data_IF_939028150492
#
_entry.id   IF_939028150492
#
_cell.length_a   1.000
_cell.length_b   1.000
_cell.length_c   1.000
_cell.angle_alpha   90.00
_cell.angle_beta   90.00
_cell.angle_gamma   90.00
#
_symmetry.space_group_name_H-M   'P 1'
#
loop_
_entity.id
_entity.type
_entity.pdbx_description
1 polymer ?
#
# COMPACT_ATOMS: atom_id res chain seq x y z
N UNK A 1 12.50 13.19 8.68
CA UNK A 1 10.93 13.21 8.54
C UNK A 1 10.48 13.00 6.80
N UNK A 2 11.10 14.45 6.59
CA UNK A 2 10.71 14.40 4.93
C UNK A 2 11.40 13.69 4.22
N UNK A 3 12.88 12.99 4.21
CA UNK A 3 13.69 11.86 3.54
C UNK A 3 12.47 10.81 3.67
N UNK A 4 12.03 10.25 4.63
CA UNK A 4 11.25 9.04 4.99
C UNK A 4 9.75 8.99 4.05
N UNK A 5 9.31 10.14 3.98
CA UNK A 5 7.82 10.43 3.25
C UNK A 5 8.52 10.12 2.09
N UNK A 6 9.01 11.26 1.71
CA UNK A 6 9.42 10.89 0.28
C UNK A 6 10.25 9.61 -0.38
N UNK A 7 10.98 9.11 0.94
CA UNK A 7 10.90 7.21 0.67
C UNK A 7 9.95 6.61 0.20
N UNK A 8 8.87 6.43 1.34
CA UNK A 8 7.56 5.71 1.62
C UNK A 8 6.57 5.64 0.51
N UNK A 9 6.99 7.37 -0.06
CA UNK A 9 5.95 7.57 -1.32
C UNK A 9 6.70 6.99 -2.89
N UNK A 10 8.04 6.87 -2.73
CA UNK A 10 8.72 6.01 -4.28
C UNK A 10 8.65 4.49 -3.76
N UNK A 11 8.14 4.01 -2.02
CA UNK A 11 8.48 2.50 -2.22
C UNK A 11 6.59 2.10 -2.67
N UNK A 12 5.49 3.39 -2.29
CA UNK A 12 4.08 3.02 -2.44
C UNK A 12 3.69 3.30 -4.40
N UNK A 13 4.49 4.27 -4.84
CA UNK A 13 4.54 4.40 -6.33
C UNK A 13 4.90 2.58 -6.66
N UNK A 14 6.01 2.41 -6.32
CA UNK A 14 6.47 1.06 -7.03
C UNK A 14 5.61 -0.04 -6.65
N UNK A 15 5.02 -0.34 -5.77
CA UNK A 15 3.87 -1.12 -5.79
C UNK A 15 2.57 -0.90 -6.48
N UNK A 16 2.20 0.45 -6.48
CA UNK A 16 1.44 0.75 -7.36
C UNK A 16 1.67 0.51 -9.03
N UNK A 17 2.51 0.66 -9.24
CA UNK A 17 2.87 0.13 -10.99
C UNK A 17 3.04 -0.96 -10.71
N UNK A 18 3.37 -1.80 -9.73
CA UNK A 18 3.85 -3.94 -10.08
C UNK A 18 2.04 -3.86 -9.95
N UNK A 19 1.13 -3.99 -8.99
CA UNK A 19 -0.37 -3.56 -8.62
C UNK A 19 -0.60 -3.63 -10.44
N UNK A 20 -0.98 -2.51 -10.71
CA UNK A 20 -1.17 -2.12 -12.61
C UNK A 20 -1.05 -2.77 -13.31
N UNK A 21 0.11 -3.22 -13.22
CA UNK A 21 0.71 -4.45 -14.37
C UNK A 21 0.10 -5.67 -14.52
N UNK A 22 -0.18 -5.67 -13.08
CA UNK A 22 -0.63 -7.66 -12.61
C UNK A 22 -2.30 -7.04 -13.16
N UNK A 23 -2.96 -6.29 -13.31
CA UNK A 23 -3.92 -5.52 -13.34
C UNK A 23 -4.57 -5.44 -14.91
N UNK A 24 -3.30 -4.74 -15.76
CA UNK A 24 -3.64 -4.92 -16.86
C UNK A 24 -3.36 -5.64 -18.09
N UNK A 25 -2.71 -6.97 -17.56
CA UNK A 25 -1.84 -7.71 -18.19
C UNK A 25 -2.87 -9.29 -18.55
N UNK A 26 -3.98 -9.09 -19.43
CA UNK A 26 -3.78 -10.00 -20.32
C UNK A 26 -4.25 -9.52 -21.81
N UNK A 27 -3.46 -9.34 -22.94
CA UNK A 27 -3.32 -9.28 -24.55
C UNK A 27 -4.77 -7.92 -24.65
N UNK A 28 -4.63 -6.95 -24.13
CA UNK A 28 -5.63 -5.52 -24.14
C UNK A 28 -7.04 -5.81 -23.96
N UNK A 29 -7.37 -6.99 -22.99
CA UNK A 29 -8.24 -7.02 -22.14
C UNK A 29 -8.38 -6.25 -20.91
N UNK A 30 -9.79 -5.65 -20.61
CA UNK A 30 -9.52 -5.30 -19.07
C UNK A 30 -9.96 -6.58 -18.34
N UNK A 31 -9.05 -7.43 -17.35
CA UNK A 31 -9.28 -8.75 -16.97
C UNK A 31 -9.79 -8.32 -15.80
N UNK A 32 -10.12 -6.70 -15.00
CA UNK A 32 -10.65 -6.36 -13.98
C UNK A 32 -9.81 -7.11 -13.00
N UNK A 33 -9.16 -6.36 -11.98
CA UNK A 33 -8.14 -6.85 -10.87
C UNK A 33 -9.09 -7.26 -9.90
N UNK A 34 -10.00 -8.54 -10.13
CA UNK A 34 -10.70 -9.13 -9.24
C UNK A 34 -10.43 -10.37 -9.57
N UNK A 35 -9.66 -11.17 -8.87
CA UNK A 35 -8.99 -12.80 -8.67
C UNK A 35 -9.74 -13.25 -7.91
N UNK A 36 -10.08 -14.67 -8.35
CA UNK A 36 -10.77 -15.72 -7.49
C UNK A 36 -10.12 -17.13 -7.82
N UNK A 37 -10.33 -18.27 -6.60
CA UNK A 37 -9.90 -19.30 -6.36
C UNK A 37 -10.81 -20.35 -6.59
N UNK A 38 -10.66 -21.03 -7.82
CA UNK A 38 -11.78 -22.15 -8.05
C UNK A 38 -11.88 -23.24 -7.26
N UNK A 39 -10.66 -23.56 -6.52
CA UNK A 39 -11.10 -25.18 -5.66
C UNK A 39 -9.13 -25.23 -6.52
N UNK A 40 -8.89 -24.86 -8.08
CA UNK A 40 -7.66 -26.00 -8.45
C UNK A 40 -6.84 -24.31 -8.85
N UNK A 41 -7.07 -23.56 -9.01
CA UNK A 41 -6.23 -22.94 -9.85
C UNK A 41 -7.01 -21.37 -9.44
N UNK A 42 -6.05 -19.98 -9.31
CA UNK A 42 -6.43 -18.56 -9.33
C UNK A 42 -6.58 -17.96 -10.93
N UNK A 43 -7.80 -17.42 -10.90
CA UNK A 43 -8.40 -16.67 -12.31
C UNK A 43 -8.96 -15.68 -12.06
N UNK A 44 -8.99 -14.78 -13.42
CA UNK A 44 -9.92 -13.47 -13.16
C UNK A 44 -11.50 -13.52 -13.45
N UNK A 45 -11.61 -13.09 -12.53
CA UNK A 45 -13.54 -13.33 -12.54
C UNK A 45 -14.07 -13.06 -13.98
N UNK A 46 -13.96 -11.69 -14.64
CA UNK A 46 -14.88 -11.71 -15.98
C UNK A 46 -14.00 -12.81 -17.00
N UNK A 47 -12.77 -12.77 -16.91
CA UNK A 47 -11.94 -13.09 -18.06
C UNK A 47 -11.97 -14.73 -18.08
N UNK A 48 -12.24 -15.42 -16.78
CA UNK A 48 -11.51 -16.43 -16.79
C UNK A 48 -10.37 -16.84 -16.89
N UNK A 49 -9.65 -16.13 -16.74
CA UNK A 49 -8.04 -16.44 -17.71
C UNK A 49 -7.29 -16.91 -16.00
N UNK A 50 -6.47 -17.78 -16.30
CA UNK A 50 -5.70 -18.50 -15.14
C UNK A 50 -4.74 -17.16 -14.57
N UNK A 51 -4.77 -17.00 -13.90
CA UNK A 51 -3.49 -15.62 -13.08
C UNK A 51 -2.32 -16.29 -11.92
N UNK A 52 -2.59 -17.82 -11.34
CA UNK A 52 -1.57 -18.57 -11.20
C UNK A 52 -2.14 -20.12 -10.56
N UNK A 53 -1.17 -20.62 -11.21
CA UNK A 53 -0.74 -22.43 -11.39
C UNK A 53 0.08 -23.02 -10.03
N UNK A 54 -0.80 -24.11 -9.45
CA UNK A 54 0.20 -24.45 -8.33
C UNK A 54 1.59 -25.94 -9.02
N UNK A 55 2.04 -26.44 -8.63
CA UNK A 55 3.06 -27.33 -9.09
C UNK A 55 2.38 -28.77 -9.48
N UNK A 56 2.18 -29.28 -10.98
CA UNK A 56 2.15 -30.39 -11.45
C UNK A 56 0.02 -29.85 -11.26
N UNK A 57 -0.30 -28.72 -11.97
CA UNK A 57 -1.35 -28.48 -11.93
C UNK A 57 -2.56 -28.42 -10.35
N UNK A 58 -1.45 -28.66 -9.32
CA UNK A 58 -2.04 -28.77 -8.03
C UNK A 58 -1.81 -27.51 -7.14
N UNK A 59 -2.81 -26.29 -6.65
CA UNK A 59 -2.81 -25.67 -5.88
C UNK A 59 -3.20 -25.72 -4.68
N UNK A 60 -2.88 -26.10 -3.33
CA UNK A 60 -3.04 -26.11 -2.35
C UNK A 60 -4.64 -24.69 -2.11
N UNK A 61 -5.24 -25.48 -0.45
CA UNK A 61 -6.24 -24.10 -1.17
C UNK A 61 -5.47 -23.19 -0.15
N UNK A 62 -5.09 -22.88 0.49
CA UNK A 62 -4.52 -21.77 1.43
C UNK A 62 -3.82 -20.79 0.60
N UNK A 63 -3.04 -21.24 -0.54
CA UNK A 63 -2.17 -20.83 -1.17
C UNK A 63 -2.36 -19.82 -2.13
N UNK A 64 -3.88 -20.89 -2.90
CA UNK A 64 -4.81 -20.55 -3.73
C UNK A 64 -5.71 -19.18 -3.13
N UNK A 65 -6.58 -19.44 -1.95
CA UNK A 65 -7.32 -18.65 -1.44
C UNK A 65 -5.87 -17.15 -0.75
N UNK A 66 -4.81 -17.28 -0.78
CA UNK A 66 -4.60 -16.02 -0.17
C UNK A 66 -4.03 -15.33 -1.34
N UNK A 67 -3.60 -15.92 -2.29
CA UNK A 67 -3.01 -15.05 -3.55
C UNK A 67 -4.33 -14.05 -4.14
N UNK A 68 -5.61 -15.37 -4.50
CA UNK A 68 -6.75 -14.17 -4.81
C UNK A 68 -7.38 -13.51 -3.83
N UNK A 69 -6.84 -13.37 -2.46
CA UNK A 69 -7.49 -12.26 -1.49
C UNK A 69 -6.52 -11.14 -1.55
N UNK A 70 -5.03 -11.34 -2.24
CA UNK A 70 -4.06 -10.02 -2.67
C UNK A 70 -4.34 -9.54 -3.60
N UNK A 71 -5.86 -9.96 -4.50
CA UNK A 71 -5.91 -9.54 -5.74
C UNK A 71 -5.28 -8.04 -6.04
N UNK A 72 -5.38 -7.36 -6.92
CA UNK A 72 -4.68 -6.23 -7.33
C UNK A 72 -5.77 -4.71 -7.12
N UNK A 73 -6.84 -5.14 -7.24
CA UNK A 73 -7.73 -3.82 -7.27
C UNK A 73 -7.75 -3.66 -5.52
N UNK A 74 -7.78 -4.94 -4.81
CA UNK A 74 -7.34 -4.54 -3.68
C UNK A 74 -6.42 -3.94 -2.86
N UNK A 75 -5.21 -3.71 -3.32
CA UNK A 75 -3.61 -3.69 -3.15
C UNK A 75 -3.83 -2.39 -3.31
N UNK A 76 -4.46 -1.74 -4.72
CA UNK A 76 -4.67 -0.44 -5.27
C UNK A 76 -5.37 0.38 -4.28
N UNK A 77 -6.29 0.17 -3.65
CA UNK A 77 -7.52 0.62 -2.36
C UNK A 77 -6.60 0.69 -1.33
N UNK A 78 -5.78 0.14 -0.80
CA UNK A 78 -4.51 -0.34 0.66
C UNK A 78 -3.91 0.82 -0.05
N UNK A 79 -3.05 0.66 -1.15
CA UNK A 79 -1.67 2.38 -1.49
C UNK A 79 -2.60 3.32 -1.40
N UNK A 80 -3.67 3.64 -1.92
CA UNK A 80 -4.65 4.73 -1.82
C UNK A 80 -4.66 5.19 -0.25
N UNK A 81 -5.49 4.41 0.33
CA UNK A 81 -5.31 4.65 1.99
C UNK A 81 -4.32 4.84 2.46
N UNK A 82 -3.06 4.39 2.26
CA UNK A 82 -1.31 4.85 3.03
C UNK A 82 -1.53 6.42 2.57
N UNK A 83 -1.42 6.45 0.55
CA UNK A 83 -1.28 7.99 -0.04
C UNK A 83 -1.94 9.17 1.01
N UNK A 84 -3.38 8.68 1.17
CA UNK A 84 -3.89 9.70 2.00
C UNK A 84 -3.72 10.25 3.47
N UNK A 85 -3.07 8.95 4.25
CA UNK A 85 -2.18 9.36 5.41
C UNK A 85 -1.04 10.02 5.15
N UNK A 86 0.00 9.74 4.29
CA UNK A 86 0.83 10.77 3.89
C UNK A 86 0.53 11.98 3.57
N UNK A 87 -0.60 12.17 2.71
CA UNK A 87 -1.22 13.59 2.64
C UNK A 87 -1.55 14.17 3.96
N UNK A 88 -2.38 12.87 4.73
CA UNK A 88 -2.96 14.17 6.59
C UNK A 88 -1.76 13.91 7.14
N UNK A 89 -0.46 13.67 6.88
CA UNK A 89 0.46 14.20 7.80
C UNK A 89 1.28 15.31 7.20
N UNK A 90 1.66 15.41 6.25
CA UNK A 90 2.14 16.50 5.42
C UNK A 90 0.95 17.97 5.81
N UNK A 91 -0.56 17.70 5.94
CA UNK A 91 -1.07 19.04 5.69
C UNK A 91 -1.02 19.28 7.65
N UNK A 92 -1.22 18.39 8.56
CA UNK A 92 -0.40 18.81 9.76
C UNK A 92 0.21 18.95 9.88
N UNK A 93 1.84 19.23 9.37
CA UNK A 93 2.50 19.68 9.40
C UNK A 93 2.59 20.90 8.82
N UNK A 94 2.02 21.44 7.80
CA UNK A 94 2.05 22.55 7.18
C UNK A 94 0.86 23.38 8.31
N UNK A 95 -0.24 22.79 8.82
CA UNK A 95 -0.68 23.99 9.87
C UNK A 95 -0.28 24.08 11.09
N UNK A 96 0.66 23.30 11.58
CA UNK A 96 1.63 23.23 12.71
C UNK A 96 2.57 24.53 12.55
N UNK A 97 3.60 24.41 11.35
CA UNK A 97 4.41 25.17 10.77
C UNK A 97 3.14 26.37 10.87
N UNK A 98 2.28 27.41 10.09
CA UNK A 98 2.08 28.18 10.04
C UNK A 98 0.88 28.51 11.44
N UNK A 99 1.39 28.00 11.86
CA UNK A 99 0.55 28.29 13.74
C UNK A 99 1.60 28.26 14.82
N UNK A 100 1.35 29.88 15.63
CA UNK A 100 2.02 30.46 16.71
C UNK A 100 1.57 29.43 17.75
N UNK A 101 2.67 29.71 18.54
CA UNK A 101 2.39 28.98 20.30
C UNK A 101 1.39 29.32 20.87
N UNK A 102 1.13 31.14 20.75
CA UNK A 102 -0.13 31.58 21.30
C UNK A 102 -1.44 31.44 20.52
N UNK A 103 -1.13 30.43 19.93
CA UNK A 103 -3.21 29.81 19.58
C UNK A 103 -3.52 28.54 20.23
N UNK A 104 -4.23 28.63 20.62
CA UNK A 104 -5.49 28.02 21.57
C UNK A 104 -5.51 26.23 20.97
N UNK A 105 -5.06 26.11 19.72
CA UNK A 105 -5.31 24.80 19.06
C UNK A 105 -3.77 23.92 18.63
N UNK A 106 -2.70 24.79 18.92
CA UNK A 106 -1.16 24.75 19.12
C UNK A 106 -1.64 23.33 19.80
N UNK A 107 -1.67 23.25 21.14
CA UNK A 107 -1.31 21.61 21.90
C UNK A 107 -1.96 20.48 20.62
N UNK A 108 -3.14 20.51 20.17
CA UNK A 108 -4.27 19.97 18.93
C UNK A 108 -2.99 19.63 18.07
N UNK A 109 -2.77 20.37 17.65
CA UNK A 109 -1.95 20.09 16.47
C UNK A 109 -0.49 19.72 16.50
N UNK A 110 0.10 19.79 17.75
CA UNK A 110 0.98 18.97 18.02
C UNK A 110 1.09 17.42 18.34
N UNK A 111 -0.53 17.36 18.72
CA UNK A 111 -0.59 15.97 19.21
C UNK A 111 -1.26 14.67 17.88
N UNK A 112 -1.74 15.83 16.95
CA UNK A 112 -1.76 15.19 15.86
C UNK A 112 -0.44 15.14 14.85
N UNK A 113 0.54 16.32 14.32
CA UNK A 113 1.63 15.82 13.97
C UNK A 113 2.37 14.51 14.55
N UNK A 114 2.26 14.39 15.74
CA UNK A 114 3.08 13.07 16.46
C UNK A 114 2.67 11.72 16.51
N UNK A 115 1.28 11.91 16.35
CA UNK A 115 0.41 10.94 16.18
C UNK A 115 0.62 10.12 14.71
N UNK A 116 0.31 10.77 13.70
CA UNK A 116 0.70 10.99 12.29
C UNK A 116 2.32 10.52 11.89
N UNK A 117 2.94 11.22 12.24
CA UNK A 117 4.81 10.36 12.40
C UNK A 117 4.93 9.15 12.75
N UNK A 118 3.89 8.69 13.98
CA UNK A 118 4.50 7.54 14.72
C UNK A 118 3.57 6.38 13.29
N UNK A 119 2.36 6.60 13.11
CA UNK A 119 2.02 5.81 11.77
C UNK A 119 2.61 6.26 10.29
N UNK A 120 2.89 6.73 9.86
CA UNK A 120 4.22 6.86 8.86
C UNK A 120 5.25 5.89 9.09
N UNK A 121 5.67 6.23 10.88
CA UNK A 121 6.93 5.47 10.74
C UNK A 121 6.77 3.24 10.79
N UNK A 122 5.42 3.32 10.97
CA UNK A 122 4.57 2.46 11.20
C UNK A 122 4.33 1.75 9.78
N UNK A 123 3.57 2.70 8.81
CA UNK A 123 3.26 2.20 7.55
C UNK A 123 4.98 1.55 6.93
N UNK A 124 6.32 2.10 7.34
CA UNK A 124 7.46 1.99 6.83
C UNK A 124 8.23 0.52 6.88
N UNK A 125 7.53 -0.21 8.12
CA UNK A 125 7.79 -1.31 8.97
C UNK A 125 7.77 -2.62 7.67
N UNK A 126 7.05 -2.68 6.79
CA UNK A 126 6.80 -4.04 6.03
C UNK A 126 7.80 -3.79 4.82
N UNK A 127 8.67 -2.38 4.69
CA UNK A 127 9.71 -2.25 3.47
C UNK A 127 11.14 -2.27 4.24
N UNK A 128 11.53 -2.62 5.15
CA UNK A 128 12.43 -2.20 6.10
C UNK A 128 13.40 -3.58 5.66
N UNK A 129 13.33 -4.29 4.76
CA UNK A 129 14.17 -4.99 3.89
C UNK A 129 14.42 -4.58 2.63
N UNK A 130 13.85 -3.29 2.19
CA UNK A 130 13.93 -2.28 0.45
C UNK A 130 14.90 -1.82 0.88
N UNK A 131 15.86 -1.47 -0.23
CA UNK A 131 17.19 -0.74 -0.70
C UNK A 131 16.60 0.89 -0.23
N UNK A 132 17.63 1.35 0.95
CA UNK A 132 17.58 2.76 1.08
C UNK A 132 16.62 3.10 2.52
N UNK A 133 15.96 1.98 3.06
CA UNK A 133 15.74 1.86 4.24
C UNK A 133 16.93 2.12 5.16
N UNK A 134 16.34 2.94 6.73
CA UNK A 134 16.95 3.85 7.15
C UNK A 134 16.82 2.92 8.52
N UNK A 135 17.19 2.35 9.51
CA UNK A 135 17.54 1.85 10.74
C UNK A 135 16.49 2.83 11.83
N UNK A 136 17.18 3.89 11.73
CA UNK A 136 16.60 5.66 12.39
C UNK A 136 15.44 5.52 11.97
N UNK A 137 14.16 5.53 11.05
CA UNK A 137 12.90 5.23 10.97
C UNK A 137 12.64 3.69 11.55
N UNK A 138 12.63 3.35 12.12
CA UNK A 138 12.01 2.27 13.07
C UNK A 138 11.38 3.08 14.29
N UNK A 139 10.40 2.90 14.54
CA UNK A 139 9.89 3.53 15.68
C UNK A 139 10.77 3.04 17.22
#
# INVERSE_FOLDING_TARGET
MDDLVQWLRAQLDEDDRIARAAAEELEGLELGGEWWYDGQYVETVREHTMVAVGSQDFMDPATGRHIAEWDPARVLREIDAKRQLVCAYEEAVSAFNDSGPALTSYDRLTGSVSSLRRAIELLALPYADRPGYREEWRP
#
